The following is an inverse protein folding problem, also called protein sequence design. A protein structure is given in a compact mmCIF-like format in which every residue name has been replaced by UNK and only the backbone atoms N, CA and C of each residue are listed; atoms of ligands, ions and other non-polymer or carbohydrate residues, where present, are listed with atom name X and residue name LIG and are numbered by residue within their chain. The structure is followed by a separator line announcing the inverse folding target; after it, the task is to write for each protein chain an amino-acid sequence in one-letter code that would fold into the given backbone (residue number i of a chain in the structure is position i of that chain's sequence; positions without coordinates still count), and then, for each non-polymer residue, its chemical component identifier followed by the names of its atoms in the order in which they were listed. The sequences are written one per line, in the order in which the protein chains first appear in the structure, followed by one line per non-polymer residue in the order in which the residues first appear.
data_IF_983564026190
#
_entry.id   IF_983564026190
#
_cell.length_a   1.000
_cell.length_b   1.000
_cell.length_c   1.000
_cell.angle_alpha   90.00
_cell.angle_beta   90.00
_cell.angle_gamma   90.00
#
_symmetry.space_group_name_H-M   'P 1'
#
loop_
_entity.id
_entity.type
_entity.pdbx_description
1 polymer ?
#
# COMPACT_ATOMS: atom_id res chain seq x y z
N UNK A 1 15.75 7.58 -16.01
CA UNK A 1 15.63 7.98 -14.62
C UNK A 1 16.85 7.47 -13.80
N UNK A 2 17.65 6.09 -14.13
CA UNK A 2 18.65 5.55 -14.01
C UNK A 2 20.01 6.65 -13.88
N UNK A 3 19.94 7.08 -15.29
CA UNK A 3 21.61 7.42 -15.37
C UNK A 3 21.20 8.91 -14.73
N UNK A 4 20.09 9.70 -14.69
CA UNK A 4 19.91 11.43 -14.17
C UNK A 4 20.03 11.05 -12.69
N UNK A 5 19.84 9.97 -11.83
CA UNK A 5 19.21 9.87 -10.76
C UNK A 5 18.20 10.35 -9.77
N UNK A 6 16.98 10.25 -11.18
CA UNK A 6 16.00 10.50 -10.90
C UNK A 6 14.74 9.55 -10.18
N UNK A 7 13.95 9.79 -9.50
CA UNK A 7 12.76 9.11 -9.16
C UNK A 7 11.54 9.22 -10.56
N UNK A 8 11.08 7.74 -10.67
CA UNK A 8 10.07 7.35 -11.85
C UNK A 8 8.88 7.48 -11.06
N UNK A 9 8.11 8.32 -11.61
CA UNK A 9 6.51 8.73 -10.83
C UNK A 9 5.53 9.56 -11.59
N UNK A 10 4.68 9.39 -11.40
CA UNK A 10 2.87 10.45 -11.97
C UNK A 10 2.68 11.16 -11.22
N UNK A 11 2.43 12.33 -11.09
CA UNK A 11 2.12 13.39 -10.56
C UNK A 11 0.45 12.95 -10.06
N UNK A 12 0.11 13.31 -8.91
CA UNK A 12 -1.38 13.16 -8.59
C UNK A 12 -2.01 14.55 -8.82
N UNK A 13 -3.38 14.42 -8.98
CA UNK A 13 -3.98 15.72 -9.06
C UNK A 13 -5.31 15.56 -8.32
N UNK A 14 -6.09 16.82 -7.63
CA UNK A 14 -7.17 16.37 -7.13
C UNK A 14 -7.85 17.37 -7.14
N UNK A 15 -9.19 17.06 -7.33
CA UNK A 15 -10.71 18.34 -7.56
C UNK A 15 -10.88 18.29 -6.04
N UNK A 16 -11.39 19.37 -5.24
CA UNK A 16 -12.20 19.05 -4.05
C UNK A 16 -12.89 20.50 -4.07
N UNK A 17 -14.31 19.99 -3.19
CA UNK A 17 -15.01 21.33 -2.78
C UNK A 17 -15.07 21.00 -1.34
N UNK A 18 -14.93 22.98 -0.67
CA UNK A 18 -14.70 22.65 0.77
C UNK A 18 -16.04 23.12 1.35
N UNK A 19 -16.86 22.33 1.88
CA UNK A 19 -18.38 22.18 2.45
C UNK A 19 -17.72 23.09 3.89
N UNK A 20 -18.83 24.46 4.22
CA UNK A 20 -18.84 25.15 5.66
C UNK A 20 -20.29 24.66 6.07
N UNK A 21 -19.53 23.75 7.01
CA UNK A 21 -20.94 23.44 8.45
C UNK A 21 -21.60 24.54 9.13
N UNK A 22 -21.15 25.91 9.15
CA UNK A 22 -21.01 27.21 10.09
C UNK A 22 -22.09 28.04 9.50
N UNK A 23 -22.19 27.79 8.23
CA UNK A 23 -23.83 28.74 7.49
C UNK A 23 -25.27 28.51 7.83
N UNK A 24 -25.85 29.11 8.18
CA UNK A 24 -27.30 29.36 8.97
C UNK A 24 -27.89 28.52 7.29
N UNK A 25 -28.95 27.40 7.63
CA UNK A 25 -30.14 27.21 6.52
C UNK A 25 -30.75 27.85 5.99
N UNK A 26 -30.80 28.88 5.95
CA UNK A 26 -31.32 29.93 5.37
C UNK A 26 -30.18 30.98 4.45
N UNK A 27 -29.16 30.83 4.33
CA UNK A 27 -28.67 30.66 3.00
C UNK A 27 -28.85 30.25 1.56
N UNK A 28 -29.38 30.74 0.59
CA UNK A 28 -28.94 30.78 -0.59
C UNK A 28 -27.89 29.71 -1.13
N UNK A 29 -28.13 28.80 -1.86
CA UNK A 29 -26.92 28.50 -2.74
C UNK A 29 -25.51 29.53 -3.38
N UNK A 30 -26.15 30.53 -3.64
CA UNK A 30 -25.56 31.72 -3.92
C UNK A 30 -24.33 32.54 -2.92
N UNK A 31 -24.43 32.15 -1.47
CA UNK A 31 -24.22 32.39 -0.41
C UNK A 31 -22.98 31.53 0.32
N UNK A 32 -24.18 30.68 -0.13
CA UNK A 32 -22.68 29.28 0.69
C UNK A 32 -21.47 29.06 -0.35
N UNK A 33 -20.53 29.66 -0.20
CA UNK A 33 -18.91 30.29 -0.50
C UNK A 33 -18.30 29.23 -0.71
N UNK A 34 -18.48 28.00 -1.76
CA UNK A 34 -17.88 27.04 -2.01
C UNK A 34 -16.48 27.46 -2.89
N UNK A 35 -15.44 26.70 -1.92
CA UNK A 35 -14.01 26.99 -2.06
C UNK A 35 -13.85 25.35 -2.95
N UNK A 36 -14.09 25.97 -4.57
CA UNK A 36 -13.92 24.92 -5.14
C UNK A 36 -12.24 24.94 -5.74
N UNK A 37 -11.44 24.05 -5.86
CA UNK A 37 -10.26 24.15 -6.34
C UNK A 37 -10.02 22.61 -6.87
N UNK A 38 -9.40 22.89 -8.32
CA UNK A 38 -9.42 22.17 -9.54
C UNK A 38 -7.71 21.90 -9.49
N UNK A 39 -7.28 20.80 -9.99
CA UNK A 39 -5.79 20.45 -10.42
C UNK A 39 -4.76 20.50 -9.55
N UNK A 40 -5.22 20.62 -8.11
CA UNK A 40 -4.43 21.01 -6.86
C UNK A 40 -3.06 19.85 -6.79
N UNK A 41 -2.09 19.54 -7.50
CA UNK A 41 -0.94 18.92 -7.07
C UNK A 41 -1.03 18.27 -5.51
N UNK A 42 -1.34 17.31 -5.05
CA UNK A 42 -1.29 16.42 -3.96
C UNK A 42 -0.17 15.86 -3.66
N UNK A 43 0.87 14.92 -4.70
CA UNK A 43 2.20 14.67 -4.57
C UNK A 43 2.14 13.54 -5.53
N UNK A 44 3.54 13.00 -5.52
CA UNK A 44 4.25 11.90 -6.64
C UNK A 44 4.00 10.78 -6.21
N UNK A 45 3.37 10.08 -7.25
CA UNK A 45 3.42 8.62 -7.07
C UNK A 45 4.45 7.78 -7.81
N UNK A 46 5.09 6.97 -7.29
CA UNK A 46 6.37 5.64 -7.91
C UNK A 46 5.80 5.19 -8.42
N UNK A 47 6.18 4.18 -9.84
CA UNK A 47 5.19 4.12 -10.91
C UNK A 47 6.37 2.53 -11.22
N UNK A 48 5.49 1.65 -10.66
CA UNK A 48 6.32 0.43 -10.97
C UNK A 48 6.57 0.11 -12.63
N UNK A 49 7.53 0.16 -13.19
CA UNK A 49 8.04 -0.28 -14.12
C UNK A 49 7.65 -1.56 -15.04
N UNK A 50 6.56 -1.45 -15.85
CA UNK A 50 5.94 -2.46 -16.98
C UNK A 50 4.50 -2.58 -16.10
N UNK A 51 4.07 -1.71 -15.59
CA UNK A 51 2.49 -1.76 -14.78
C UNK A 51 1.43 -1.16 -15.79
N UNK A 52 0.50 -1.54 -15.61
CA UNK A 52 -0.20 -0.41 -16.29
C UNK A 52 -0.07 0.74 -16.53
N UNK A 53 0.53 1.32 -15.77
CA UNK A 53 0.75 2.75 -15.74
C UNK A 53 1.71 3.26 -16.14
N UNK A 54 3.20 1.96 -16.36
CA UNK A 54 4.31 2.66 -17.03
C UNK A 54 3.80 2.64 -18.30
N UNK A 55 4.56 4.06 -19.13
CA UNK A 55 4.82 4.35 -20.11
C UNK A 55 5.22 2.89 -21.21
N UNK A 56 6.09 2.07 -20.43
CA UNK A 56 6.46 0.76 -21.01
C UNK A 56 5.83 -0.19 -21.36
N UNK A 57 4.46 -0.03 -20.88
CA UNK A 57 3.00 -0.96 -20.90
C UNK A 57 2.94 -1.31 -22.37
N UNK A 58 2.68 -2.56 -23.02
CA UNK A 58 2.23 -2.95 -24.20
C UNK A 58 1.13 -1.54 -25.12
N UNK A 59 -0.04 -1.28 -24.24
CA UNK A 59 -0.90 -0.30 -24.77
C UNK A 59 -0.43 1.42 -24.45
N UNK A 60 0.82 1.85 -23.94
CA UNK A 60 1.33 2.86 -23.99
C UNK A 60 2.31 2.80 -25.01
N UNK A 61 3.57 1.98 -25.41
CA UNK A 61 4.36 1.90 -26.11
C UNK A 61 3.85 1.66 -27.91
N UNK A 62 2.88 1.23 -27.97
CA UNK A 62 2.15 0.76 -28.90
C UNK A 62 1.73 2.00 -29.90
N UNK A 63 1.15 2.95 -28.73
CA UNK A 63 1.03 4.70 -29.46
C UNK A 63 -0.36 4.49 -29.25
N UNK A 64 -1.58 5.44 -29.86
CA UNK A 64 -3.08 5.08 -29.84
C UNK A 64 -3.07 5.04 -30.77
N UNK A 65 -2.50 4.59 -32.20
CA UNK A 65 -2.74 3.58 -33.43
C UNK A 65 -3.22 2.66 -33.31
N UNK A 66 -2.56 1.71 -32.46
CA UNK A 66 -2.49 0.70 -32.31
C UNK A 66 -3.66 0.02 -31.49
N UNK A 67 -4.81 0.28 -31.30
CA UNK A 67 -5.66 -0.11 -30.37
C UNK A 67 -5.83 -1.71 -29.93
N UNK A 68 -5.10 -2.48 -29.38
CA UNK A 68 -4.81 -3.83 -29.33
C UNK A 68 -3.87 -4.42 -28.91
N UNK A 69 -2.99 -4.07 -28.43
CA UNK A 69 -1.88 -5.03 -27.58
C UNK A 69 -2.84 -5.28 -26.18
N UNK A 70 -3.17 -6.38 -25.78
CA UNK A 70 -3.93 -6.34 -24.62
C UNK A 70 -3.01 -7.66 -24.13
N UNK A 71 -2.23 -7.24 -23.65
CA UNK A 71 -1.66 -8.30 -22.56
C UNK A 71 -2.52 -8.93 -21.32
N UNK A 72 -3.09 -10.04 -22.07
CA UNK A 72 -3.97 -10.95 -21.29
C UNK A 72 -2.95 -11.70 -20.94
N UNK A 73 -3.59 -12.85 -19.87
CA UNK A 73 -2.54 -14.15 -19.39
C UNK A 73 -3.05 -14.62 -20.80
N UNK A 74 -2.99 -14.71 -21.20
CA UNK A 74 -3.72 -15.66 -23.38
C UNK A 74 -2.96 -14.88 -24.26
N UNK A 75 -1.95 -14.05 -24.01
CA UNK A 75 -1.44 -12.76 -25.16
C UNK A 75 -0.59 -14.32 -26.08
N UNK A 76 -1.00 -13.73 -27.08
CA UNK A 76 -0.35 -14.85 -28.45
C UNK A 76 1.31 -14.70 -28.32
N UNK A 77 2.02 -15.59 -28.94
CA UNK A 77 3.46 -15.53 -28.55
C UNK A 77 4.00 -14.76 -30.14
N UNK A 78 2.66 -14.10 -30.62
CA UNK A 78 3.52 -12.93 -31.51
C UNK A 78 3.04 -11.72 -31.15
N UNK A 79 2.50 -11.33 -29.95
CA UNK A 79 1.85 -10.04 -29.56
C UNK A 79 3.49 -9.94 -28.57
N UNK A 80 3.59 -11.00 -27.82
CA UNK A 80 5.11 -10.88 -27.22
C UNK A 80 6.35 -10.40 -27.52
N UNK A 81 6.26 -11.17 -29.59
CA UNK A 81 7.54 -10.68 -29.59
C UNK A 81 7.41 -9.12 -29.80
N UNK A 82 6.48 -8.83 -30.61
CA UNK A 82 6.14 -7.74 -31.31
C UNK A 82 6.60 -6.60 -30.06
N UNK A 83 5.88 -7.15 -29.15
CA UNK A 83 6.16 -6.26 -27.33
C UNK A 83 8.21 -5.84 -27.30
N UNK A 84 8.55 -7.03 -27.61
CA UNK A 84 9.69 -7.25 -27.47
C UNK A 84 10.88 -6.17 -28.65
N UNK A 85 10.12 -6.06 -29.69
CA UNK A 85 10.61 -5.33 -30.69
C UNK A 85 10.42 -3.70 -30.85
N UNK A 86 9.21 -3.38 -29.94
CA UNK A 86 8.91 -2.03 -29.42
C UNK A 86 9.78 -1.50 -28.38
N UNK A 87 10.01 -2.18 -27.28
CA UNK A 87 10.59 -2.05 -26.39
C UNK A 87 12.49 -1.79 -26.69
N UNK A 88 13.35 -2.33 -27.94
CA UNK A 88 14.24 -2.36 -28.46
C UNK A 88 14.36 -1.16 -29.94
N UNK A 89 13.04 -0.90 -29.79
CA UNK A 89 13.17 0.43 -30.86
C UNK A 89 13.24 1.60 -30.02
N UNK A 90 12.33 1.88 -28.71
CA UNK A 90 12.50 2.52 -28.04
C UNK A 90 14.02 3.10 -26.79
N UNK A 91 15.15 2.20 -27.26
CA UNK A 91 16.55 1.69 -26.37
C UNK A 91 16.06 0.84 -25.31
N UNK A 92 15.06 0.30 -24.83
CA UNK A 92 14.91 -0.88 -23.44
C UNK A 92 15.29 -2.01 -23.92
N UNK A 93 15.49 -2.60 -22.49
CA UNK A 93 16.08 -4.20 -22.49
C UNK A 93 14.65 -4.65 -22.52
N UNK A 94 14.27 -5.81 -23.80
CA UNK A 94 13.14 -6.24 -23.99
C UNK A 94 13.06 -7.52 -23.04
N UNK A 95 14.11 -8.27 -22.40
CA UNK A 95 14.74 -8.74 -21.10
C UNK A 95 14.48 -8.21 -19.86
N UNK A 96 14.42 -6.88 -20.00
CA UNK A 96 13.90 -6.72 -18.19
C UNK A 96 12.26 -7.46 -17.86
N UNK A 97 12.40 -7.71 -16.40
CA UNK A 97 11.23 -8.37 -16.17
C UNK A 97 9.85 -7.40 -15.88
N UNK A 98 10.61 -5.70 -15.44
CA UNK A 98 9.93 -4.92 -14.62
C UNK A 98 9.16 -5.92 -13.21
N UNK A 99 8.64 -4.84 -12.39
CA UNK A 99 7.79 -5.62 -11.54
C UNK A 99 9.01 -4.23 -10.17
N UNK A 100 9.37 -3.65 -10.55
CA UNK A 100 10.38 -2.55 -9.49
C UNK A 100 9.90 -1.30 -10.10
N UNK A 101 10.42 -0.19 -8.40
CA UNK A 101 10.21 1.03 -8.75
C UNK A 101 11.87 1.72 -8.63
N UNK A 102 11.58 2.99 -9.55
CA UNK A 102 13.05 3.31 -9.57
C UNK A 102 12.73 4.74 -9.08
N UNK A 103 13.61 5.16 -7.65
CA UNK A 103 13.86 5.41 -6.35
C UNK A 103 15.14 6.01 -7.00
N UNK A 104 15.31 7.85 -7.04
CA UNK A 104 16.90 8.39 -7.30
C UNK A 104 18.20 7.38 -7.66
N UNK A 105 17.33 6.98 -8.86
CA UNK A 105 18.32 6.27 -10.04
C UNK A 105 18.23 5.10 -9.41
N UNK A 106 17.91 4.25 -8.00
CA UNK A 106 17.94 2.67 -7.24
C UNK A 106 16.85 2.28 -8.25
N UNK A 107 17.14 0.88 -8.31
CA UNK A 107 16.21 0.00 -8.21
C UNK A 107 15.23 -0.23 -6.61
N UNK A 108 14.46 -0.47 -6.77
CA UNK A 108 13.63 -1.08 -5.58
C UNK A 108 12.76 -1.91 -5.40
N UNK A 109 12.62 -3.05 -5.08
CA UNK A 109 11.44 -3.62 -5.28
C UNK A 109 10.91 -3.87 -3.47
N UNK A 110 9.22 -3.93 -4.07
CA UNK A 110 8.50 -4.13 -2.85
C UNK A 110 8.58 -5.59 -1.95
N UNK A 111 8.75 -6.38 -0.92
CA UNK A 111 8.78 -7.53 -0.14
C UNK A 111 7.42 -7.73 0.07
N UNK A 112 6.72 -8.36 -0.31
CA UNK A 112 5.65 -9.09 0.42
C UNK A 112 6.18 -9.31 2.19
N UNK A 113 4.85 -8.73 2.85
CA UNK A 113 5.18 -8.98 3.74
C UNK A 113 3.99 -9.73 4.95
N UNK A 114 3.95 -10.79 5.49
CA UNK A 114 2.96 -11.50 6.46
C UNK A 114 3.28 -10.88 7.69
N UNK A 115 2.12 -10.98 8.15
CA UNK A 115 1.97 -10.47 9.80
C UNK A 115 0.44 -11.04 10.00
N UNK A 116 0.10 -11.19 11.57
CA UNK A 116 -0.70 -11.42 12.16
C UNK A 116 -1.56 -10.57 12.25
N UNK A 117 -2.89 -10.62 11.84
CA UNK A 117 -4.16 -9.94 11.75
C UNK A 117 -4.18 -8.96 12.79
N UNK A 118 -4.18 -7.80 12.77
CA UNK A 118 -4.83 -6.78 14.24
C UNK A 118 -6.23 -7.26 14.60
N UNK A 119 -6.25 -6.97 15.64
CA UNK A 119 -7.54 -7.33 16.27
C UNK A 119 -7.87 -8.19 16.10
N UNK A 120 -7.34 -9.26 16.17
CA UNK A 120 -7.54 -11.05 16.33
C UNK A 120 -6.91 -11.30 17.69
N UNK A 121 -7.18 -12.08 18.63
CA UNK A 121 -6.79 -13.07 19.18
C UNK A 121 -6.08 -14.41 18.71
N UNK A 122 -4.90 -14.43 18.89
CA UNK A 122 -4.48 -15.82 18.89
C UNK A 122 -4.54 -16.62 20.16
N UNK A 123 -4.34 -17.72 19.74
CA UNK A 123 -4.29 -18.46 21.69
C UNK A 123 -2.98 -19.73 21.08
N UNK A 124 -1.84 -19.64 21.66
CA UNK A 124 -0.66 -20.04 21.90
C UNK A 124 -0.20 -21.07 23.32
N UNK A 125 0.14 -22.08 22.90
CA UNK A 125 0.96 -22.92 24.53
C UNK A 125 2.39 -22.43 24.36
N UNK A 126 2.43 -21.93 25.64
CA UNK A 126 3.83 -21.09 26.09
C UNK A 126 4.71 -22.46 26.70
N UNK A 127 6.01 -23.09 25.69
CA UNK A 127 7.01 -23.79 26.37
C UNK A 127 7.68 -23.13 27.10
N UNK A 128 7.99 -21.73 27.46
CA UNK A 128 9.23 -21.47 28.04
C UNK A 128 8.70 -21.34 29.28
N UNK A 129 7.70 -21.03 29.94
CA UNK A 129 7.87 -20.98 31.55
C UNK A 129 6.54 -21.93 32.20
N UNK A 130 7.48 -22.31 33.19
CA UNK A 130 7.06 -23.64 34.18
C UNK A 130 5.44 -23.45 34.43
N UNK A 131 5.10 -22.48 34.99
CA UNK A 131 4.22 -21.76 35.37
C UNK A 131 2.36 -21.19 34.32
N UNK A 132 2.83 -21.22 32.83
CA UNK A 132 2.13 -20.67 31.73
C UNK A 132 1.57 -21.91 31.14
N UNK A 133 0.23 -22.09 31.01
CA UNK A 133 0.13 -23.32 30.22
C UNK A 133 -0.47 -22.53 29.14
N UNK A 134 -1.09 -21.40 28.57
CA UNK A 134 -1.46 -20.63 27.62
C UNK A 134 -1.57 -19.55 27.30
N UNK A 135 -1.64 -18.95 26.48
CA UNK A 135 -1.14 -17.49 26.16
C UNK A 135 -1.96 -16.86 25.14
N UNK A 136 -2.76 -16.23 25.34
CA UNK A 136 -3.51 -15.50 23.95
C UNK A 136 -2.90 -13.89 23.86
N UNK A 137 -2.82 -13.72 22.30
CA UNK A 137 -2.00 -12.40 21.94
C UNK A 137 -3.10 -11.80 21.17
N UNK A 138 -2.96 -10.83 21.03
CA UNK A 138 -3.61 -9.55 20.31
C UNK A 138 -2.81 -8.75 20.42
N UNK A 139 -2.92 -7.97 19.16
CA UNK A 139 -2.39 -7.01 18.31
C UNK A 139 -3.55 -5.75 18.47
N UNK A 140 -3.61 -5.02 19.36
CA UNK A 140 -4.72 -4.36 19.22
C UNK A 140 -4.26 -3.20 17.95
N UNK A 141 -5.14 -2.81 17.24
CA UNK A 141 -4.55 -1.62 16.37
C UNK A 141 -5.70 -0.47 16.29
N UNK A 142 -5.59 0.42 16.49
CA UNK A 142 -6.66 1.59 16.15
C UNK A 142 -6.06 2.72 15.59
N UNK A 143 -6.43 3.84 14.56
CA UNK A 143 -5.90 5.13 13.98
C UNK A 143 -4.03 5.15 14.26
N UNK A 144 -3.69 3.54 13.36
CA UNK A 144 -2.33 3.57 13.16
C UNK A 144 -1.44 2.76 13.98
N UNK A 145 -2.01 3.33 15.63
CA UNK A 145 -1.17 2.78 16.56
C UNK A 145 -1.45 1.51 17.31
N UNK A 146 -0.28 0.31 17.02
CA UNK A 146 -0.29 -1.05 17.23
C UNK A 146 0.12 -0.91 18.62
N UNK A 147 -0.60 -1.92 19.41
CA UNK A 147 0.03 -2.64 20.83
C UNK A 147 -0.28 -3.54 21.08
N UNK A 148 0.53 -4.65 21.43
CA UNK A 148 0.56 -5.58 21.73
C UNK A 148 0.12 -6.02 23.06
N UNK A 149 -0.96 -7.15 23.60
CA UNK A 149 -1.61 -7.42 24.56
C UNK A 149 -1.49 -9.00 24.81
N UNK A 150 -0.82 -9.31 25.66
CA UNK A 150 -0.92 -10.87 26.21
C UNK A 150 -1.64 -11.11 27.30
N UNK A 151 -2.72 -12.52 27.32
CA UNK A 151 -3.59 -12.54 28.40
C UNK A 151 -2.76 -13.81 28.53
N UNK A 152 -1.97 -14.22 30.25
CA UNK A 152 -1.51 -15.73 30.11
C UNK A 152 -2.23 -16.38 30.74
N UNK A 153 -2.91 -17.65 30.83
CA UNK A 153 -3.14 -18.07 32.17
C UNK A 153 -2.15 -19.12 32.87
N UNK A 154 -1.96 -18.86 34.06
CA UNK A 154 -1.46 -19.86 34.81
C UNK A 154 -1.98 -21.21 35.42
N UNK A 155 -1.44 -22.26 36.22
CA UNK A 155 -1.46 -23.31 36.44
C UNK A 155 -2.67 -23.42 37.67
N UNK A 156 -2.57 -22.63 37.89
CA UNK A 156 -3.88 -21.96 39.22
C UNK A 156 -5.17 -21.60 38.57
N UNK A 157 -5.31 -21.65 37.15
CA UNK A 157 -6.45 -21.19 36.46
C UNK A 157 -6.43 -19.41 36.52
N UNK A 158 -5.66 -18.75 37.04
CA UNK A 158 -5.74 -17.39 37.12
C UNK A 158 -5.47 -16.87 35.65
N UNK A 159 -5.66 -16.09 34.88
CA UNK A 159 -6.03 -15.08 34.43
C UNK A 159 -4.77 -13.43 34.49
N UNK A 160 -4.08 -13.53 33.68
CA UNK A 160 -2.70 -12.38 34.01
C UNK A 160 -2.68 -11.38 32.55
N UNK A 161 -2.83 -10.57 32.74
CA UNK A 161 -2.58 -9.59 31.18
C UNK A 161 -1.57 -8.59 31.89
N UNK A 162 -1.35 -8.83 30.49
CA UNK A 162 0.28 -7.78 30.18
C UNK A 162 -0.04 -6.70 29.13
N UNK A 163 0.22 -5.69 29.76
CA UNK A 163 -0.50 -4.11 28.38
C UNK A 163 1.20 -3.45 28.78
N UNK A 164 1.88 -3.51 27.86
CA UNK A 164 2.77 -2.27 27.40
C UNK A 164 2.72 -1.56 28.14
N UNK A 165 1.61 -0.66 28.11
CA UNK A 165 1.26 0.83 28.96
C UNK A 165 1.24 1.19 29.97
N UNK A 166 0.83 -0.23 30.90
CA UNK A 166 0.79 0.15 32.15
C UNK A 166 2.20 -0.42 32.86
N UNK A 167 2.74 -0.96 32.17
CA UNK A 167 4.13 -1.23 32.60
C UNK A 167 4.48 -2.87 32.65
N UNK A 168 5.71 -3.25 32.70
CA UNK A 168 6.01 -4.62 32.93
C UNK A 168 5.15 -5.89 33.55
N UNK A 169 4.36 -5.16 34.62
CA UNK A 169 3.64 -6.15 35.66
C UNK A 169 2.46 -6.78 35.17
N UNK A 170 2.53 -7.55 35.19
CA UNK A 170 0.85 -8.77 34.67
C UNK A 170 -0.34 -8.26 36.13
N UNK A 171 -1.25 -8.00 35.17
CA UNK A 171 -2.37 -7.92 36.12
C UNK A 171 -3.22 -8.78 36.10
N UNK A 172 -3.72 -8.93 37.63
CA UNK A 172 -4.97 -10.43 37.31
C UNK A 172 -6.31 -9.69 36.94
N UNK A 173 -6.56 -10.86 36.17
CA UNK A 173 -7.99 -10.16 35.52
C UNK A 173 -9.57 -10.80 36.39
#
# INVERSE_FOLDING_TARGET
CRLRKLTYFSPIYMDFRIYRDDLPPSSTDSDIGFIEEEGVHIGNLPIMVRSGRCNLHPDHIAGTQEKSLKLSPTTSAEDAQRHKELLRKSGEDPLDPGGYFIINGTERVLISMEDLAPNRVTVEKNKKYAHETEVAKIFSQKDGVRKPINVEKRRDGMLMVKIPSAGTTAIPV
#
